data_IF_899270682787
#
_entry.id   IF_899270682787
#
_cell.length_a   1.000
_cell.length_b   1.000
_cell.length_c   1.000
_cell.angle_alpha   90.00
_cell.angle_beta   90.00
_cell.angle_gamma   90.00
#
_symmetry.space_group_name_H-M   'P 1'
#
loop_
_entity.id
_entity.type
_entity.pdbx_description
1 polymer ?
#
# COMPACT_ATOMS: atom_id res chain seq x y z
N UNK A 1 -21.14 3.44 25.17
CA UNK A 1 -19.55 3.60 25.78
C UNK A 1 -18.86 3.59 24.24
N UNK A 2 -18.37 4.47 23.55
CA UNK A 2 -17.30 4.05 22.89
C UNK A 2 -15.76 4.13 23.35
N UNK A 3 -15.21 2.96 22.86
CA UNK A 3 -13.92 2.97 22.90
C UNK A 3 -12.95 3.63 21.77
N UNK A 4 -12.55 5.03 22.13
CA UNK A 4 -11.95 5.85 21.69
C UNK A 4 -10.17 5.16 21.29
N UNK A 5 -10.04 4.23 20.81
CA UNK A 5 -9.22 4.09 20.06
C UNK A 5 -8.63 5.11 19.58
N UNK A 6 -7.06 4.44 19.33
CA UNK A 6 -6.12 6.21 18.91
C UNK A 6 -5.42 5.80 17.97
N UNK A 7 -4.90 6.29 16.72
CA UNK A 7 -5.36 5.71 15.00
C UNK A 7 -3.50 6.42 15.13
N UNK A 8 -2.59 5.75 14.26
CA UNK A 8 -1.12 6.01 14.37
C UNK A 8 -0.75 5.73 13.35
N UNK A 9 -0.17 6.23 12.63
CA UNK A 9 0.82 5.49 11.16
C UNK A 9 2.26 5.29 11.46
N UNK A 10 3.03 4.88 11.21
CA UNK A 10 3.63 4.94 10.90
C UNK A 10 4.64 4.42 9.71
N UNK A 11 6.06 5.09 9.00
CA UNK A 11 6.58 5.24 7.88
C UNK A 11 7.99 4.42 7.73
N UNK A 12 7.87 3.16 6.87
CA UNK A 12 9.03 2.86 6.90
C UNK A 12 9.73 3.25 5.60
N UNK A 13 10.69 4.00 4.46
CA UNK A 13 11.66 3.67 3.68
C UNK A 13 11.82 3.00 3.32
N UNK A 14 12.40 3.14 1.63
CA UNK A 14 12.54 1.66 1.28
C UNK A 14 13.88 0.74 2.16
N UNK A 15 13.78 -0.56 2.18
CA UNK A 15 14.64 -1.11 3.09
C UNK A 15 15.70 -1.30 2.60
N UNK A 16 15.86 -1.39 0.72
CA UNK A 16 17.05 -1.57 0.18
C UNK A 16 18.24 -2.68 0.81
N UNK A 17 17.44 -3.88 1.15
CA UNK A 17 18.00 -4.52 1.98
C UNK A 17 17.33 -6.31 1.46
N UNK A 18 17.67 -7.38 1.91
CA UNK A 18 17.12 -8.66 1.94
C UNK A 18 16.42 -9.06 2.93
N UNK A 19 14.74 -8.92 2.58
CA UNK A 19 13.56 -9.66 3.14
C UNK A 19 13.58 -11.17 3.38
N UNK A 20 13.13 -11.11 4.57
CA UNK A 20 12.82 -12.88 4.18
C UNK A 20 11.11 -12.55 5.08
N UNK A 21 10.60 -13.80 4.14
CA UNK A 21 9.17 -13.76 4.58
C UNK A 21 8.28 -14.16 5.43
N UNK A 22 8.01 -13.60 6.39
CA UNK A 22 7.32 -14.28 7.77
C UNK A 22 7.01 -15.60 7.56
N UNK A 23 6.61 -16.56 8.65
CA UNK A 23 5.95 -17.79 8.54
C UNK A 23 5.49 -17.67 9.74
N UNK A 24 4.34 -18.76 10.45
CA UNK A 24 3.79 -19.37 11.38
C UNK A 24 5.29 -19.71 12.57
N UNK A 25 6.50 -19.98 12.24
CA UNK A 25 7.64 -20.73 13.16
C UNK A 25 8.42 -19.48 12.83
N UNK A 26 8.31 -18.32 12.52
CA UNK A 26 9.35 -17.21 12.68
C UNK A 26 8.33 -15.89 12.20
N UNK A 27 7.72 -15.78 12.78
CA UNK A 27 6.26 -14.14 12.47
C UNK A 27 7.04 -12.80 12.21
N UNK A 28 8.38 -12.89 13.25
CA UNK A 28 9.09 -11.71 12.66
C UNK A 28 10.43 -11.91 12.54
N UNK A 29 10.79 -12.03 11.50
CA UNK A 29 11.85 -12.03 11.00
C UNK A 29 13.38 -11.48 11.67
N UNK A 30 14.54 -11.51 12.27
CA UNK A 30 15.05 -10.39 12.41
C UNK A 30 15.79 -9.52 11.76
N UNK A 31 15.97 -9.98 10.14
CA UNK A 31 16.83 -9.51 9.54
C UNK A 31 15.62 -8.57 9.03
N UNK A 32 14.38 -8.60 8.86
CA UNK A 32 13.79 -7.56 8.68
C UNK A 32 13.45 -6.44 9.44
N UNK A 33 12.85 -5.34 8.79
CA UNK A 33 12.96 -4.02 9.60
C UNK A 33 11.19 -4.45 10.67
N UNK A 34 11.29 -3.80 11.98
CA UNK A 34 10.13 -4.40 12.68
C UNK A 34 8.80 -3.72 12.04
N UNK A 35 8.82 -2.36 11.33
CA UNK A 35 7.46 -2.19 10.75
C UNK A 35 7.18 -2.81 9.49
N UNK A 36 8.11 -3.62 9.12
CA UNK A 36 8.24 -4.76 7.60
C UNK A 36 7.54 -6.05 8.18
N UNK A 37 7.75 -6.43 9.57
CA UNK A 37 7.15 -7.14 9.88
C UNK A 37 5.50 -7.08 10.54
N UNK A 38 5.53 -5.96 11.02
CA UNK A 38 4.14 -5.71 11.30
C UNK A 38 2.74 -5.63 10.12
N UNK A 39 3.51 -4.97 9.03
CA UNK A 39 2.74 -4.35 7.48
C UNK A 39 2.84 -6.16 7.37
N UNK A 40 3.32 -7.35 7.04
CA UNK A 40 3.41 -8.52 6.94
C UNK A 40 2.43 -9.25 7.43
N UNK A 41 2.37 -8.82 8.89
CA UNK A 41 1.64 -9.55 9.64
C UNK A 41 0.05 -8.74 9.07
N UNK A 42 -0.10 -8.22 8.98
CA UNK A 42 -1.53 -7.55 8.35
C UNK A 42 -2.29 -8.35 7.03
N UNK A 43 -1.09 -7.89 6.11
CA UNK A 43 -1.49 -9.17 4.69
C UNK A 43 -1.46 -10.07 5.04
N UNK A 44 -0.63 -10.85 5.43
CA UNK A 44 -1.11 -11.80 6.08
C UNK A 44 -2.22 -12.40 7.10
N UNK A 45 -3.20 -11.82 7.75
CA UNK A 45 -4.61 -12.05 7.95
C UNK A 45 -5.23 -11.39 6.87
N UNK A 46 -4.82 -10.69 6.25
CA UNK A 46 -6.45 -10.41 5.26
C UNK A 46 -6.06 -10.96 3.47
N UNK A 47 -5.18 -11.04 2.98
CA UNK A 47 -4.57 -11.61 1.13
C UNK A 47 -4.22 -13.17 2.33
N UNK A 48 -3.94 -13.74 3.13
CA UNK A 48 -3.66 -14.90 3.15
C UNK A 48 -5.05 -16.19 3.34
N UNK A 49 -5.22 -15.46 5.12
CA UNK A 49 -6.10 -16.12 6.04
C UNK A 49 -7.55 -15.98 5.74
N UNK A 50 -7.96 -14.53 5.09
CA UNK A 50 -9.20 -14.09 4.84
C UNK A 50 -9.67 -14.03 3.31
N UNK A 51 -8.81 -13.82 2.37
CA UNK A 51 -9.05 -13.56 1.07
C UNK A 51 -8.49 -15.03 0.53
N UNK A 52 -7.90 -16.01 1.40
CA UNK A 52 -7.25 -16.96 0.43
C UNK A 52 -6.07 -17.10 -0.52
N UNK A 53 -5.32 -16.50 -0.61
CA UNK A 53 -4.17 -15.69 -2.01
C UNK A 53 -3.32 -16.67 -1.08
N UNK A 54 -2.69 -16.96 -1.79
CA UNK A 54 -1.09 -17.90 -1.69
C UNK A 54 -0.07 -17.09 -0.70
N UNK A 55 0.20 -17.87 0.53
CA UNK A 55 1.18 -17.20 1.51
C UNK A 55 2.61 -16.81 0.19
N UNK A 56 3.30 -17.35 -0.42
CA UNK A 56 4.05 -16.80 -1.32
C UNK A 56 3.90 -15.95 -2.11
N UNK A 57 2.96 -15.02 -2.21
CA UNK A 57 2.40 -14.01 -3.10
C UNK A 57 2.84 -12.69 -2.54
N UNK A 58 2.70 -13.00 -0.78
CA UNK A 58 2.64 -11.82 0.31
C UNK A 58 3.85 -11.47 0.31
N UNK A 59 4.95 -11.67 -0.75
CA UNK A 59 6.51 -11.24 -0.70
C UNK A 59 6.97 -11.38 -1.81
N UNK A 60 7.21 -9.81 -2.69
CA UNK A 60 7.90 -9.55 -4.16
C UNK A 60 9.16 -8.97 -4.58
N UNK A 61 9.64 -8.79 -5.25
CA UNK A 61 10.88 -7.74 -5.74
C UNK A 61 10.80 -6.38 -5.31
N UNK A 62 9.70 -5.92 -5.09
CA UNK A 62 9.23 -4.25 -4.88
C UNK A 62 9.42 -4.22 -3.48
N UNK A 63 8.98 -5.00 -2.83
CA UNK A 63 9.18 -4.84 -0.82
C UNK A 63 10.25 -3.95 -0.81
N UNK A 64 11.79 -4.44 -1.24
CA UNK A 64 12.66 -3.89 -0.48
C UNK A 64 13.00 -2.51 -1.56
N UNK A 65 12.60 -2.11 -2.40
CA UNK A 65 12.18 -0.75 -2.73
C UNK A 65 11.23 0.15 -2.77
N UNK A 66 10.20 -0.54 -1.89
CA UNK A 66 8.88 0.58 -1.58
C UNK A 66 8.56 1.08 -0.46
N UNK A 67 8.42 2.08 0.06
CA UNK A 67 7.59 2.95 0.87
C UNK A 67 7.09 1.94 1.45
N UNK A 68 6.78 1.90 2.82
CA UNK A 68 5.38 0.93 3.69
C UNK A 68 5.25 1.97 4.66
N UNK A 69 3.45 1.96 4.86
CA UNK A 69 2.87 2.94 6.11
C UNK A 69 2.31 1.42 6.69
N UNK A 70 2.14 1.59 8.10
CA UNK A 70 1.41 0.71 8.79
C UNK A 70 0.91 1.98 9.62
N UNK A 71 -0.53 1.08 10.04
CA UNK A 71 -1.60 2.08 10.77
C UNK A 71 -1.68 1.33 12.17
N UNK A 72 -1.74 1.92 13.17
CA UNK A 72 -1.10 1.39 14.63
C UNK A 72 -2.88 1.74 15.33
N UNK A 73 -3.28 0.81 15.79
CA UNK A 73 -4.62 1.14 16.96
C UNK A 73 -4.25 0.90 17.84
N UNK A 74 -4.06 2.00 19.60
CA UNK A 74 -3.68 2.18 20.82
C UNK A 74 -5.13 2.28 21.77
N UNK A 75 -5.45 0.82 22.33
CA UNK A 75 -6.94 0.81 22.45
C UNK A 75 -6.91 1.11 24.13
N UNK A 76 -7.88 1.34 25.29
CA UNK A 76 -7.76 1.80 26.30
C UNK A 76 -7.41 0.31 27.41
N UNK A 77 -7.31 -0.89 26.61
CA UNK A 77 -6.85 -2.33 26.94
C UNK A 77 -5.75 -2.33 26.81
N UNK A 78 -4.81 -1.92 25.97
CA UNK A 78 -3.36 -2.48 26.06
C UNK A 78 -3.02 -0.60 25.42
N UNK A 79 -1.83 -0.27 26.11
CA UNK A 79 -1.33 0.72 26.00
C UNK A 79 0.26 0.71 24.62
N UNK A 80 0.05 -0.98 24.09
CA UNK A 80 0.95 -1.52 23.34
C UNK A 80 0.00 -1.52 21.54
N UNK A 81 0.48 -0.39 20.96
CA UNK A 81 0.10 0.07 19.93
C UNK A 81 0.14 -1.17 18.96
N UNK A 82 -0.92 -1.72 18.04
CA UNK A 82 -1.28 -2.72 17.09
C UNK A 82 -1.14 -2.65 16.25
N UNK A 83 -0.67 -3.58 15.18
CA UNK A 83 -0.46 -3.11 13.88
C UNK A 83 -2.47 -3.63 13.14
N UNK A 84 -2.91 -2.45 12.70
CA UNK A 84 -4.16 -2.57 12.07
C UNK A 84 -4.58 -2.61 10.60
N UNK A 85 -3.60 -1.56 9.88
CA UNK A 85 -3.72 -1.52 8.67
C UNK A 85 -2.59 -1.66 7.92
N UNK A 86 -2.28 -1.38 6.44
CA UNK A 86 -0.97 -1.08 5.55
C UNK A 86 -0.77 -0.85 4.20
N UNK A 87 -0.44 -0.07 4.01
CA UNK A 87 -0.10 0.37 2.30
C UNK A 87 1.05 0.48 2.08
N UNK A 88 1.25 -0.04 0.72
CA UNK A 88 2.88 -0.24 0.37
C UNK A 88 2.93 1.03 -1.52
N UNK A 89 3.78 2.00 -1.33
CA UNK A 89 4.44 2.65 -2.45
C UNK A 89 5.43 2.25 -3.09
N UNK A 90 5.11 1.90 -4.53
CA UNK A 90 6.46 1.37 -4.96
C UNK A 90 6.68 2.84 -6.20
N UNK A 91 7.78 2.91 -6.68
CA UNK A 91 8.07 4.48 -6.69
C UNK A 91 8.39 3.41 -8.54
N UNK A 92 8.62 4.64 -9.64
CA UNK A 92 9.45 4.16 -10.84
C UNK A 92 11.03 4.32 -10.52
N UNK A 93 11.16 3.00 -11.51
CA UNK A 93 10.52 2.77 -12.45
C UNK A 93 9.52 1.44 -12.81
N UNK A 94 8.71 1.11 -13.46
CA UNK A 94 7.68 0.12 -13.80
C UNK A 94 8.65 -0.27 -14.60
N UNK A 95 7.63 -1.95 -14.69
CA UNK A 95 8.14 -2.87 -15.76
C UNK A 95 7.94 -1.85 -17.40
N UNK A 96 8.45 -1.68 -18.49
CA UNK A 96 8.44 -0.73 -19.91
C UNK A 96 7.19 -1.58 -20.54
N UNK A 97 5.95 -1.02 -20.37
CA UNK A 97 5.08 -1.02 -21.29
C UNK A 97 3.70 -1.31 -21.14
N UNK A 98 3.77 -1.70 -19.14
CA UNK A 98 3.17 -2.48 -18.35
C UNK A 98 1.05 -1.64 -18.64
N UNK A 99 1.61 0.20 -18.90
CA UNK A 99 0.41 0.59 -18.69
C UNK A 99 0.56 1.75 -19.80
N UNK A 100 1.59 1.87 -20.51
CA UNK A 100 1.50 2.99 -21.52
C UNK A 100 1.45 4.52 -21.70
N UNK A 101 1.77 4.79 -20.03
CA UNK A 101 1.87 5.94 -19.86
C UNK A 101 2.60 7.24 -19.97
N UNK A 102 3.90 6.67 -20.88
CA UNK A 102 5.09 6.99 -21.33
C UNK A 102 5.71 7.90 -20.44
N UNK A 103 5.60 7.98 -18.98
CA UNK A 103 5.97 9.28 -17.71
C UNK A 103 6.00 8.33 -17.00
N UNK A 104 6.85 8.81 -15.69
CA UNK A 104 6.82 7.91 -14.34
C UNK A 104 5.36 8.03 -13.77
N UNK A 105 5.09 7.06 -12.78
CA UNK A 105 4.32 7.23 -12.24
C UNK A 105 4.39 6.57 -10.62
N UNK A 106 3.38 6.30 -9.77
CA UNK A 106 3.81 5.47 -8.74
C UNK A 106 2.79 4.30 -8.34
N UNK A 107 2.47 3.27 -8.02
CA UNK A 107 1.58 1.97 -7.40
C UNK A 107 1.64 1.98 -6.13
N UNK A 108 0.36 2.46 -5.58
CA UNK A 108 -0.43 2.11 -4.35
C UNK A 108 -0.92 0.34 -4.68
N UNK A 109 -0.26 -0.33 -3.79
CA UNK A 109 -0.20 -1.38 -3.54
C UNK A 109 -0.53 -2.11 -1.88
N UNK A 110 -1.30 -3.49 -1.46
CA UNK A 110 -0.88 -3.88 -0.32
C UNK A 110 -1.77 -3.01 0.64
N UNK A 111 -2.75 -2.43 -0.02
CA UNK A 111 -3.97 -1.51 0.86
C UNK A 111 -4.97 -2.37 1.81
N UNK A 112 -4.51 -2.55 2.87
CA UNK A 112 -5.42 -3.68 3.56
C UNK A 112 -5.46 -3.41 5.28
N UNK A 113 -6.84 -3.64 5.56
CA UNK A 113 -6.87 -2.98 6.95
C UNK A 113 -7.77 -4.57 7.82
N UNK A 114 -7.06 -4.87 8.79
CA UNK A 114 -7.78 -5.96 10.08
C UNK A 114 -9.66 -5.64 9.37
N UNK A 115 -10.39 -6.78 9.71
CA UNK A 115 -11.84 -6.70 9.53
C UNK A 115 -12.47 -6.02 10.57
N UNK A 116 -12.06 -6.21 11.69
CA UNK A 116 -12.82 -5.13 12.66
C UNK A 116 -12.63 -3.47 12.43
N UNK A 117 -11.43 -3.16 11.94
CA UNK A 117 -11.31 -1.65 11.49
C UNK A 117 -11.69 -1.21 10.10
N UNK A 118 -12.27 -1.94 9.72
CA UNK A 118 -12.62 -1.53 8.42
C UNK A 118 -14.21 -0.53 8.98
N UNK A 119 -14.62 0.12 7.78
CA UNK A 119 -15.87 1.00 7.89
C UNK A 119 -15.43 2.28 8.49
N UNK A 120 -14.61 2.46 9.25
CA UNK A 120 -14.41 3.33 9.99
C UNK A 120 -13.66 4.93 9.36
N UNK A 121 -13.37 4.79 7.66
CA UNK A 121 -12.04 5.60 7.20
C UNK A 121 -11.26 5.39 7.00
N UNK A 122 -10.79 4.45 7.69
CA UNK A 122 -8.95 4.63 8.04
C UNK A 122 -8.26 3.94 6.55
N UNK A 123 -8.81 3.44 5.83
CA UNK A 123 -8.38 3.03 4.68
C UNK A 123 -8.28 4.50 3.62
N UNK A 124 -8.77 5.65 4.13
CA UNK A 124 -8.73 6.99 3.24
C UNK A 124 -7.71 7.61 4.21
N UNK A 125 -7.48 7.25 5.22
CA UNK A 125 -6.46 8.20 6.30
C UNK A 125 -5.22 7.47 5.24
N UNK A 126 -4.88 6.04 5.49
CA UNK A 126 -3.55 5.78 4.91
C UNK A 126 -3.36 6.06 3.39
N UNK A 127 -4.46 6.45 2.73
CA UNK A 127 -4.02 6.85 1.48
C UNK A 127 -4.08 8.01 1.55
N UNK A 128 -4.68 8.38 1.56
CA UNK A 128 -4.12 9.97 1.73
C UNK A 128 -3.20 10.74 2.49
N UNK A 129 -2.58 9.91 3.85
CA UNK A 129 -1.36 9.91 4.16
C UNK A 129 -0.09 9.87 3.48
N UNK A 130 -0.43 8.85 2.53
CA UNK A 130 0.60 8.07 1.70
C UNK A 130 1.30 9.29 0.37
N UNK A 131 -0.07 9.51 -0.18
CA UNK A 131 -0.39 10.70 -1.24
C UNK A 131 -0.09 11.98 -0.93
N UNK A 132 -0.07 12.70 0.27
CA UNK A 132 0.16 13.86 1.12
C UNK A 132 2.14 14.09 1.26
N UNK A 133 2.53 12.72 1.68
CA UNK A 133 3.92 12.54 1.70
C UNK A 133 4.63 12.22 0.61
N UNK A 134 4.26 11.60 -0.67
CA UNK A 134 4.71 11.60 -1.83
C UNK A 134 4.68 13.02 -2.52
N UNK A 135 3.55 13.76 -2.40
CA UNK A 135 3.39 15.27 -3.49
C UNK A 135 4.51 15.61 -2.52
N UNK A 136 4.95 16.19 -1.33
CA UNK A 136 5.92 16.58 -0.52
C UNK A 136 7.20 16.24 -0.85
N UNK A 137 7.35 14.83 -0.80
CA UNK A 137 8.80 13.86 -1.11
C UNK A 137 9.29 13.58 -3.09
N UNK A 138 8.20 14.32 -3.42
CA UNK A 138 8.55 13.72 -5.00
C UNK A 138 9.57 13.54 -5.84
N UNK A 139 10.45 14.35 -5.09
CA UNK A 139 11.96 14.34 -5.81
C UNK A 139 12.47 13.09 -5.21
N UNK A 140 12.46 12.40 -4.37
CA UNK A 140 12.65 11.18 -4.06
C UNK A 140 11.60 9.35 -4.90
N UNK A 141 10.92 10.26 -5.62
CA UNK A 141 10.06 9.55 -6.46
C UNK A 141 10.41 9.45 -8.61
N UNK A 142 11.14 10.74 -8.31
CA UNK A 142 12.02 10.36 -9.69
C UNK A 142 12.73 9.35 -10.63
N UNK A 143 11.85 9.02 -11.63
CA UNK A 143 12.85 8.53 -12.27
C UNK A 143 14.33 8.38 -12.51
N UNK A 144 14.46 9.58 -13.07
CA UNK A 144 15.67 10.66 -13.15
C UNK A 144 15.33 11.90 -12.99
N UNK A 145 16.68 12.92 -13.23
CA UNK A 145 16.46 14.32 -12.98
C UNK A 145 15.37 14.93 -13.83
N UNK A 146 16.35 14.22 -15.37
CA UNK A 146 14.95 14.48 -16.71
C UNK A 146 14.13 14.19 -16.78
N UNK A 147 13.75 13.12 -15.74
CA UNK A 147 12.36 12.57 -15.91
C UNK A 147 10.95 12.54 -14.52
N UNK A 148 10.80 13.31 -14.15
CA UNK A 148 10.78 13.61 -12.53
C UNK A 148 8.88 12.84 -12.85
N UNK A 149 8.40 12.50 -11.15
CA UNK A 149 6.87 11.97 -10.80
C UNK A 149 6.43 13.41 -10.72
N UNK A 150 5.28 13.15 -11.76
CA UNK A 150 4.47 14.41 -12.41
C UNK A 150 3.30 14.26 -11.60
N UNK A 151 3.11 13.51 -10.92
CA UNK A 151 1.92 12.87 -9.97
C UNK A 151 0.64 11.92 -10.37
N UNK A 152 1.13 10.93 -11.19
CA UNK A 152 0.26 9.68 -11.60
C UNK A 152 0.12 8.81 -10.59
N UNK A 153 -0.90 8.45 -10.10
CA UNK A 153 -0.61 7.24 -8.88
C UNK A 153 -1.85 6.55 -10.26
N UNK A 154 -1.42 4.96 -9.61
CA UNK A 154 -2.01 3.94 -9.91
C UNK A 154 -2.57 2.84 -8.95
N UNK A 155 -3.72 2.37 -9.10
CA UNK A 155 -4.02 1.26 -8.01
C UNK A 155 -4.48 -0.16 -8.92
N UNK A 156 -3.89 -1.34 -8.67
CA UNK A 156 -4.68 -2.22 -9.11
C UNK A 156 -5.48 -2.98 -7.97
N UNK A 157 -6.92 -2.41 -8.41
CA UNK A 157 -8.06 -2.70 -7.27
C UNK A 157 -8.28 -3.46 -7.60
N UNK A 158 -8.77 -4.27 -6.45
CA UNK A 158 -10.12 -5.24 -7.00
C UNK A 158 -11.64 -4.91 -6.99
N UNK A 159 -12.35 -5.38 -7.28
CA UNK A 159 -13.42 -5.11 -8.43
C UNK A 159 -14.36 -4.90 -7.03
N UNK A 160 -14.64 -5.25 -5.74
CA UNK A 160 -15.06 -4.78 -4.52
C UNK A 160 -15.03 -4.06 -4.08
N UNK A 161 -13.40 -3.24 -4.20
CA UNK A 161 -13.31 -2.19 -3.44
C UNK A 161 -12.90 -0.68 -4.62
N UNK A 162 -13.62 -0.85 -5.60
CA UNK A 162 -13.48 0.26 -6.71
C UNK A 162 -14.50 1.32 -6.34
N UNK A 163 -15.50 1.04 -6.26
CA UNK A 163 -16.68 2.51 -5.36
C UNK A 163 -15.23 3.13 -3.74
N UNK A 164 -14.73 2.52 -3.45
CA UNK A 164 -13.98 2.96 -2.39
C UNK A 164 -12.85 4.20 -2.64
N UNK A 165 -12.17 3.66 -3.76
CA UNK A 165 -11.14 4.16 -4.31
C UNK A 165 -11.48 5.69 -5.64
N UNK A 166 -12.96 5.12 -5.63
CA UNK A 166 -13.57 5.86 -6.75
C UNK A 166 -13.59 7.09 -6.22
N UNK A 167 -14.31 6.99 -4.52
CA UNK A 167 -14.25 8.28 -3.49
C UNK A 167 -13.34 8.93 -3.03
N UNK A 168 -12.02 8.02 -3.40
CA UNK A 168 -10.67 8.59 -2.96
C UNK A 168 -9.93 9.48 -4.41
N UNK A 169 -10.75 10.08 -5.66
CA UNK A 169 -10.89 10.20 -6.56
C UNK A 169 -9.72 9.52 -7.78
N UNK A 170 -9.88 8.24 -7.44
CA UNK A 170 -9.61 7.56 -8.47
C UNK A 170 -10.60 7.25 -9.70
N UNK A 171 -10.06 6.79 -10.79
CA UNK A 171 -10.66 6.37 -11.99
C UNK A 171 -10.60 5.33 -12.49
N UNK A 172 -11.63 4.95 -13.01
CA UNK A 172 -11.42 3.18 -13.57
C UNK A 172 -10.99 3.23 -14.96
N UNK A 173 -9.54 2.63 -15.34
CA UNK A 173 -9.51 2.95 -16.71
C UNK A 173 -9.63 1.67 -17.38
N UNK A 174 -11.03 1.93 -17.83
CA UNK A 174 -11.40 1.20 -19.06
C UNK A 174 -10.69 0.52 -20.10
N UNK A 175 -9.43 0.87 -20.48
CA UNK A 175 -8.54 0.17 -21.84
C UNK A 175 -7.50 -0.72 -21.02
N UNK A 176 -7.08 -0.77 -19.71
CA UNK A 176 -6.74 -1.86 -18.93
C UNK A 176 -7.58 -3.11 -18.66
N UNK A 177 -8.63 -2.80 -18.61
CA UNK A 177 -9.87 -3.97 -18.67
C UNK A 177 -9.52 -4.78 -17.49
N UNK A 178 -10.89 -5.91 -17.18
CA UNK A 178 -10.36 -6.60 -15.94
C UNK A 178 -9.36 -7.65 -16.27
N UNK A 179 -9.21 -7.88 -14.98
CA UNK A 179 -8.27 -9.31 -15.22
C UNK A 179 -8.04 -10.52 -13.64
N UNK A 180 -7.79 -11.49 -13.53
CA UNK A 180 -7.71 -12.01 -12.66
C UNK A 180 -6.28 -11.87 -11.74
N UNK A 181 -6.07 -11.99 -10.65
CA UNK A 181 -4.91 -11.71 -9.90
C UNK A 181 -5.28 -12.61 -8.47
N UNK A 182 -4.55 -13.65 -7.67
CA UNK A 182 -4.74 -14.44 -6.81
C UNK A 182 -6.10 -14.81 -6.75
N UNK A 183 -6.73 -14.85 -7.86
CA UNK A 183 -8.44 -15.60 -7.76
C UNK A 183 -9.24 -14.70 -7.41
N UNK A 184 -9.12 -13.20 -7.49
CA UNK A 184 -9.83 -12.10 -7.45
C UNK A 184 -9.78 -10.94 -8.45
N UNK A 185 -10.90 -10.46 -8.97
CA UNK A 185 -11.01 -9.67 -10.18
C UNK A 185 -10.59 -8.27 -9.99
N UNK A 186 -9.73 -7.70 -10.83
CA UNK A 186 -8.98 -6.52 -10.66
C UNK A 186 -9.53 -5.61 -11.92
N UNK A 187 -9.02 -4.45 -11.34
CA UNK A 187 -9.65 -3.23 -12.45
C UNK A 187 -8.22 -2.18 -12.30
N UNK A 188 -7.27 -1.51 -13.26
CA UNK A 188 -6.47 -0.72 -12.95
C UNK A 188 -7.28 1.02 -12.88
N UNK A 189 -6.92 1.80 -12.06
CA UNK A 189 -7.50 2.47 -11.85
C UNK A 189 -6.31 4.09 -11.04
N UNK A 190 -6.83 5.19 -11.34
CA UNK A 190 -5.36 6.25 -11.80
C UNK A 190 -6.36 7.46 -11.27
N UNK A 191 -5.44 8.22 -10.49
CA UNK A 191 -5.50 9.54 -9.75
C UNK A 191 -4.49 10.03 -10.27
N UNK A 192 -4.90 11.34 -10.33
CA UNK A 192 -3.17 12.59 -10.47
C UNK A 192 -3.57 13.41 -8.94
N UNK A 193 -1.97 13.76 -8.59
CA UNK A 193 -1.63 14.35 -7.24
C UNK A 193 -1.29 15.91 -7.88
N UNK A 194 -1.61 16.62 -6.88
CA UNK A 194 -1.11 17.46 -7.44
C UNK A 194 0.37 17.47 -6.55
N UNK A 195 1.29 18.18 -7.40
CA UNK A 195 2.84 17.55 -6.77
C UNK A 195 3.10 19.54 -6.73
N UNK A 196 4.03 20.02 -5.57
CA UNK A 196 4.07 21.16 -5.51
C UNK A 196 5.08 21.91 -6.65
N UNK A 197 4.87 22.77 -7.41
CA UNK A 197 5.77 23.29 -8.41
C UNK A 197 7.31 23.82 -8.01
N UNK A 198 8.61 23.57 -8.57
CA UNK A 198 9.65 24.23 -8.04
C UNK A 198 9.41 25.77 -7.90
#
# INVERSE_FOLDING_TARGET
>A
MGSTDQFTTSLLPPPRQSLTRPTPSNPAPANNPPIFNHAMHVRTVVFVDEQHCKPENEMDDNDARSWHWVLYATTTESDKPVPVGTLRLIPPPHVPNEHKLGKPYIVLSRVALLRQYRGAGLARVLVDTALSWAAEHHKELRESEDNPWTGDVLVHAQVAVEKMYARLGFATDASMGMWMEEGIDHVGMWRMVEVPLE
#
